data_IF_882514616178
#
_entry.id   IF_882514616178
#
_cell.length_a   1.000
_cell.length_b   1.000
_cell.length_c   1.000
_cell.angle_alpha   90.00
_cell.angle_beta   90.00
_cell.angle_gamma   90.00
#
_symmetry.space_group_name_H-M   'P 1'
#
loop_
_entity.id
_entity.type
_entity.pdbx_description
1 polymer ?
#
# COMPACT_ATOMS: atom_id res chain seq x y z
N UNK A 1 2.10 0.30 27.95
CA UNK A 1 3.19 -0.17 28.09
C UNK A 1 2.16 -1.75 27.58
N UNK A 2 2.58 -2.08 25.91
CA UNK A 2 2.06 -3.49 25.70
C UNK A 2 3.38 -4.49 25.83
N UNK A 3 3.41 -5.27 26.49
CA UNK A 3 3.93 -6.50 26.34
C UNK A 3 4.43 -7.60 25.70
N UNK A 4 5.32 -7.83 24.87
CA UNK A 4 5.01 -8.97 24.52
C UNK A 4 4.77 -10.31 25.22
N UNK A 5 4.51 -11.38 24.43
CA UNK A 5 3.89 -12.32 25.08
C UNK A 5 4.73 -13.29 25.87
N UNK A 6 4.49 -14.12 27.00
CA UNK A 6 5.78 -15.22 27.65
C UNK A 6 6.30 -16.18 26.56
N UNK A 7 7.28 -16.63 26.47
CA UNK A 7 8.13 -17.61 25.99
C UNK A 7 7.28 -18.67 26.19
N UNK A 8 7.13 -19.51 25.02
CA UNK A 8 5.93 -20.40 24.78
C UNK A 8 6.69 -21.11 23.60
N UNK A 9 6.57 -22.37 23.63
CA UNK A 9 7.44 -23.42 22.64
C UNK A 9 8.40 -23.03 21.54
N UNK A 10 8.10 -22.98 20.40
CA UNK A 10 9.39 -22.48 19.68
C UNK A 10 9.71 -20.67 19.92
N UNK A 11 8.49 -20.11 20.24
CA UNK A 11 8.53 -18.64 20.75
C UNK A 11 9.18 -18.43 21.31
N UNK A 12 10.23 -17.13 21.33
CA UNK A 12 11.03 -16.53 22.38
C UNK A 12 11.02 -15.53 22.49
N UNK A 13 10.49 -14.10 23.25
CA UNK A 13 10.34 -12.79 22.92
C UNK A 13 11.78 -12.16 22.40
N UNK A 14 12.86 -12.89 22.77
CA UNK A 14 14.33 -12.28 22.67
C UNK A 14 14.33 -11.80 20.84
N UNK A 15 14.01 -12.90 19.82
CA UNK A 15 13.69 -12.60 18.52
C UNK A 15 12.88 -11.67 17.73
N UNK A 16 11.92 -11.22 18.79
CA UNK A 16 11.09 -10.14 18.57
C UNK A 16 11.48 -9.13 18.08
N UNK A 17 11.29 -8.30 16.32
CA UNK A 17 11.67 -7.52 16.06
C UNK A 17 10.79 -6.45 15.59
N UNK A 18 10.78 -5.11 15.91
CA UNK A 18 9.83 -4.43 15.19
C UNK A 18 10.68 -4.06 13.84
N UNK A 19 8.97 -4.14 12.87
CA UNK A 19 9.49 -4.08 11.19
C UNK A 19 8.25 -3.61 11.11
N UNK A 20 8.31 -2.71 9.94
CA UNK A 20 7.20 -2.20 9.52
C UNK A 20 6.33 -2.95 8.72
N UNK A 21 5.05 -2.77 8.15
CA UNK A 21 4.50 -3.42 7.69
C UNK A 21 4.45 -3.32 6.23
N UNK A 22 4.06 -4.87 5.20
CA UNK A 22 4.06 -5.11 3.92
C UNK A 22 3.28 -5.92 3.51
N UNK A 23 3.18 -5.89 2.78
CA UNK A 23 1.97 -6.73 2.22
C UNK A 23 1.72 -6.30 0.46
N UNK A 24 0.71 -7.38 -0.26
CA UNK A 24 0.63 -7.00 -1.75
C UNK A 24 -0.52 -8.13 -2.12
N UNK A 25 -1.33 -7.72 -3.24
CA UNK A 25 -2.75 -7.78 -3.51
C UNK A 25 -2.90 -8.45 -5.19
N UNK A 26 -2.73 -9.71 -5.47
CA UNK A 26 -2.75 -9.48 -6.88
C UNK A 26 -4.32 -10.41 -7.41
N UNK A 27 -4.27 -10.11 -8.55
CA UNK A 27 -5.71 -10.54 -9.65
C UNK A 27 -4.99 -11.85 -10.31
N UNK A 28 -4.87 -13.05 -9.77
CA UNK A 28 -4.54 -14.06 -10.55
C UNK A 28 -4.73 -14.25 -12.33
N UNK A 29 -5.86 -13.46 -12.25
CA UNK A 29 -6.45 -13.53 -13.69
C UNK A 29 -6.37 -12.33 -14.43
N UNK A 30 -5.21 -11.24 -14.13
CA UNK A 30 -4.77 -10.33 -15.06
C UNK A 30 -5.93 -9.53 -15.27
N UNK A 31 -7.03 -9.23 -14.36
CA UNK A 31 -8.09 -8.30 -14.67
C UNK A 31 -8.00 -7.30 -13.99
N UNK A 32 -8.06 -6.28 -14.29
CA UNK A 32 -7.42 -4.51 -13.83
C UNK A 32 -8.87 -4.47 -13.12
N UNK A 33 -8.55 -3.96 -12.45
CA UNK A 33 -10.41 -3.57 -11.14
C UNK A 33 -10.20 -2.47 -10.38
N UNK A 34 -10.94 -1.70 -9.86
CA UNK A 34 -10.89 -0.57 -8.64
C UNK A 34 -10.59 -1.32 -7.82
N UNK A 35 -11.34 -2.60 -7.59
CA UNK A 35 -11.64 -3.78 -6.05
C UNK A 35 -10.35 -4.01 -5.82
N UNK A 36 -8.99 -4.34 -6.28
CA UNK A 36 -7.74 -4.40 -5.87
C UNK A 36 -6.82 -3.35 -4.78
N UNK A 37 -7.38 -2.07 -5.67
CA UNK A 37 -6.98 -0.91 -4.62
C UNK A 37 -7.64 -0.58 -2.71
N UNK A 38 -8.98 -1.15 -3.19
CA UNK A 38 -9.73 -1.02 -2.05
C UNK A 38 -9.16 -1.72 -0.85
N UNK A 39 -8.86 -3.57 -1.42
CA UNK A 39 -8.01 -4.31 -0.83
C UNK A 39 -6.55 -3.90 -0.66
N UNK A 40 -5.93 -3.37 -1.33
CA UNK A 40 -4.80 -2.71 -0.86
C UNK A 40 -4.90 -1.87 0.46
N UNK A 41 -5.36 -0.89 0.03
CA UNK A 41 -6.01 0.26 1.40
C UNK A 41 -6.24 -0.70 2.33
N UNK A 42 -7.33 -1.62 2.35
CA UNK A 42 -7.53 -2.32 3.58
C UNK A 42 -6.56 -3.00 4.29
N UNK A 43 -5.42 -3.43 3.43
CA UNK A 43 -4.30 -4.10 4.03
C UNK A 43 -4.08 -3.16 4.86
N UNK A 44 -2.86 -1.81 3.96
CA UNK A 44 -2.63 -0.92 4.91
C UNK A 44 -3.02 -0.51 6.28
N UNK A 45 -4.58 -0.30 6.26
CA UNK A 45 -5.51 -0.03 7.38
C UNK A 45 -5.18 -1.18 8.69
N UNK A 46 -5.21 -2.70 8.08
CA UNK A 46 -4.97 -3.64 8.81
C UNK A 46 -3.27 -3.82 9.57
N UNK A 47 -2.69 -3.35 8.93
CA UNK A 47 -0.90 -2.91 9.12
C UNK A 47 -0.98 -2.01 10.34
N UNK A 48 -1.68 -1.09 10.53
CA UNK A 48 -1.28 0.07 11.10
C UNK A 48 -1.04 -0.13 12.45
N UNK A 49 -0.88 -0.93 13.15
CA UNK A 49 -0.94 -1.12 14.32
C UNK A 49 1.45 -1.63 14.46
N UNK A 50 1.76 -2.25 13.18
CA UNK A 50 2.66 -1.81 13.24
C UNK A 50 3.53 -0.56 12.19
N UNK A 51 2.78 0.69 12.60
CA UNK A 51 3.21 1.61 12.21
C UNK A 51 3.95 2.86 12.84
N UNK A 52 4.32 3.23 12.78
CA UNK A 52 5.18 4.09 13.59
C UNK A 52 4.16 5.54 14.19
N UNK A 53 4.00 5.89 15.13
CA UNK A 53 2.86 6.94 15.24
C UNK A 53 3.69 8.10 15.77
N UNK A 54 3.17 9.13 15.31
CA UNK A 54 3.50 10.74 15.57
C UNK A 54 3.21 11.15 16.62
N UNK A 55 3.66 12.31 17.09
CA UNK A 55 3.43 13.11 18.23
C UNK A 55 2.11 13.39 18.70
N UNK A 56 1.57 12.88 17.75
CA UNK A 56 -0.81 13.49 17.86
C UNK A 56 -1.33 12.04 17.11
N UNK A 57 -2.23 11.82 17.08
CA UNK A 57 -2.98 10.74 16.97
C UNK A 57 -3.31 11.08 15.32
N UNK A 58 -3.15 12.16 14.30
CA UNK A 58 -3.34 11.75 13.11
C UNK A 58 -1.94 11.85 12.47
N UNK A 59 -0.84 11.81 13.03
CA UNK A 59 0.04 11.28 12.32
C UNK A 59 1.40 10.52 12.43
N UNK A 60 1.49 10.30 11.11
CA UNK A 60 2.41 8.71 11.37
C UNK A 60 3.71 8.77 10.44
N UNK A 61 4.80 8.76 10.35
CA UNK A 61 5.91 8.31 9.32
C UNK A 61 5.30 8.12 8.00
N UNK A 62 4.76 7.20 7.26
CA UNK A 62 4.55 7.51 5.76
C UNK A 62 3.46 5.85 5.69
N UNK A 63 2.64 5.81 4.91
CA UNK A 63 2.43 4.78 3.85
C UNK A 63 2.08 4.59 2.82
N UNK A 64 2.30 3.86 2.07
CA UNK A 64 1.96 4.44 0.56
C UNK A 64 1.30 2.98 -0.43
N UNK A 65 0.78 2.90 -1.48
CA UNK A 65 0.64 1.40 -2.13
C UNK A 65 1.12 1.98 -3.94
N UNK A 66 1.80 0.98 -4.53
CA UNK A 66 2.24 0.73 -5.32
C UNK A 66 1.41 -0.09 -6.14
N UNK A 67 1.61 0.97 -7.27
CA UNK A 67 0.22 0.47 -8.21
C UNK A 67 0.34 0.47 -9.55
N UNK A 68 -0.34 -0.12 -10.61
CA UNK A 68 -0.21 -0.27 -12.15
C UNK A 68 -0.84 1.31 -12.42
N UNK A 69 -0.22 1.95 -13.59
CA UNK A 69 -0.25 2.90 -14.60
C UNK A 69 -1.87 3.13 -14.68
N UNK A 70 -2.74 3.97 -13.74
CA UNK A 70 -4.47 4.12 -14.16
C UNK A 70 -4.25 4.66 -15.61
N UNK A 71 -4.17 3.99 -16.56
CA UNK A 71 -4.46 4.62 -17.82
C UNK A 71 -5.02 5.26 -18.61
N UNK A 72 -6.57 5.11 -18.07
CA UNK A 72 -8.04 5.81 -18.45
C UNK A 72 -8.23 7.07 -17.40
N UNK A 73 -7.60 7.02 -16.69
CA UNK A 73 -7.08 8.18 -15.34
C UNK A 73 -6.62 9.66 -16.11
N UNK A 74 -5.59 8.93 -16.63
CA UNK A 74 -4.56 9.84 -17.36
C UNK A 74 -4.89 10.28 -18.89
N UNK A 75 -5.88 9.60 -19.57
CA UNK A 75 -6.44 9.82 -20.86
C UNK A 75 -7.67 10.74 -20.67
N UNK A 76 -8.16 10.77 -19.56
CA UNK A 76 -9.37 11.77 -19.21
C UNK A 76 -8.71 13.40 -18.89
N UNK A 77 -7.53 13.39 -17.60
CA UNK A 77 -7.18 14.47 -17.05
C UNK A 77 -6.38 14.89 -18.49
N UNK A 78 -5.15 14.61 -19.20
CA UNK A 78 -5.01 14.64 -20.12
C UNK A 78 -5.49 15.20 -21.48
N UNK A 79 -6.68 14.82 -21.63
CA UNK A 79 -7.20 14.90 -22.50
C UNK A 79 -8.17 16.32 -22.26
N UNK A 80 -8.48 16.65 -20.80
CA UNK A 80 -9.11 17.96 -20.23
C UNK A 80 -7.71 19.06 -20.39
N UNK A 81 -7.02 18.54 -20.47
CA UNK A 81 -5.71 19.78 -20.32
C UNK A 81 -5.05 19.84 -22.13
N UNK A 82 -5.86 19.35 -22.93
CA UNK A 82 -6.07 19.75 -24.63
C UNK A 82 -4.38 18.92 -24.87
N UNK A 83 -4.18 17.86 -23.93
CA UNK A 83 -2.75 17.45 -24.59
C UNK A 83 -3.63 15.63 -25.21
N UNK A 84 -2.92 14.91 -25.87
CA UNK A 84 -3.40 13.83 -26.60
C UNK A 84 -1.96 12.66 -25.56
N UNK A 85 -2.76 11.65 -24.76
CA UNK A 85 -1.46 10.68 -24.19
C UNK A 85 -1.89 9.27 -25.25
N UNK A 86 -0.36 9.43 -25.57
CA UNK A 86 0.12 8.08 -26.18
C UNK A 86 -0.83 6.62 -25.00
N UNK A 87 -0.99 5.76 -25.94
CA UNK A 87 -1.58 4.31 -25.50
C UNK A 87 -0.33 3.84 -24.50
N UNK A 88 -1.41 2.86 -23.70
CA UNK A 88 -0.67 2.45 -22.96
C UNK A 88 0.56 1.48 -23.15
N UNK A 89 1.71 2.12 -22.24
CA UNK A 89 3.11 1.34 -22.23
C UNK A 89 4.16 2.12 -22.96
N UNK A 90 3.93 2.83 -23.88
CA UNK A 90 4.38 4.24 -25.06
C UNK A 90 4.56 5.60 -24.34
N UNK A 91 4.67 5.70 -22.69
CA UNK A 91 4.92 6.79 -21.99
C UNK A 91 5.03 6.23 -20.50
N UNK A 92 5.77 7.06 -19.99
CA UNK A 92 6.37 6.61 -18.17
C UNK A 92 5.66 7.72 -17.02
N UNK A 93 6.01 8.04 -16.34
CA UNK A 93 5.37 8.80 -15.18
C UNK A 93 6.12 8.45 -13.89
N UNK A 94 6.30 10.05 -13.19
CA UNK A 94 7.31 9.61 -12.22
C UNK A 94 6.44 10.11 -10.62
#
# INVERSE_FOLDING_TARGET
MFQYPEKQGLYDPQFEHDNCGVGFVVQIKNRQSHQIIEQGLSLLCNLNHRGALGADPDTGDGSGILIQIPHQFFVEECQSSGFHLPESGEYGIA
#
